data_IF_432791577032
#
_entry.id   IF_432791577032
#
_cell.length_a   1.000
_cell.length_b   1.000
_cell.length_c   1.000
_cell.angle_alpha   90.00
_cell.angle_beta   90.00
_cell.angle_gamma   90.00
#
_symmetry.space_group_name_H-M   'P 1'
#
loop_
_entity.id
_entity.type
_entity.pdbx_description
1 polymer ?
#
# COMPACT_ATOMS: atom_id res chain seq x y z
N UNK A 1 -0.01 -4.59 13.86
CA UNK A 1 -0.90 -4.16 13.71
C UNK A 1 -1.44 -4.40 12.21
N UNK A 2 -2.77 -3.73 12.22
CA UNK A 2 -3.60 -3.60 10.89
C UNK A 2 -4.01 -2.61 10.96
N UNK A 3 -4.40 -1.93 10.03
CA UNK A 3 -5.55 -0.73 9.73
C UNK A 3 -6.37 -1.01 8.73
N UNK A 4 -7.59 -1.15 8.93
CA UNK A 4 -8.53 -1.53 7.74
C UNK A 4 -9.45 -0.37 7.36
N UNK A 5 -8.98 -0.12 6.00
CA UNK A 5 -10.15 1.45 5.66
C UNK A 5 -11.30 0.27 4.44
N UNK A 6 -12.65 0.35 4.53
CA UNK A 6 -13.68 -0.28 3.64
C UNK A 6 -13.84 0.98 2.55
N UNK A 7 -14.09 0.10 1.29
CA UNK A 7 -14.38 0.95 0.26
C UNK A 7 -15.64 1.87 -0.05
N UNK A 8 -15.96 2.93 -0.21
CA UNK A 8 -17.13 3.46 -0.18
C UNK A 8 -17.82 2.89 -0.63
N UNK A 9 -19.50 2.37 -0.32
CA UNK A 9 -19.99 1.46 -0.32
C UNK A 9 -21.63 3.14 -0.85
N UNK A 10 -21.81 3.79 -0.21
CA UNK A 10 -22.23 4.67 -0.51
C UNK A 10 -21.92 6.19 0.71
N UNK A 11 -22.45 7.60 -0.41
CA UNK A 11 -21.46 8.66 -0.11
C UNK A 11 -20.35 8.69 0.08
N UNK A 12 -19.77 9.66 0.67
CA UNK A 12 -18.18 9.91 0.77
C UNK A 12 -17.23 9.46 2.18
N UNK A 13 -18.00 8.92 2.89
CA UNK A 13 -17.04 8.44 4.39
C UNK A 13 -16.57 7.19 4.16
N UNK A 14 -15.64 6.92 4.51
CA UNK A 14 -14.72 5.36 4.36
C UNK A 14 -15.14 4.80 6.06
N UNK A 15 -15.60 3.86 5.76
CA UNK A 15 -15.45 3.53 7.39
C UNK A 15 -13.77 2.67 7.58
N UNK A 16 -13.79 2.65 8.66
CA UNK A 16 -12.33 2.05 9.44
C UNK A 16 -12.39 1.68 10.75
N UNK A 17 -11.35 0.32 10.94
CA UNK A 17 -10.96 -0.18 11.66
C UNK A 17 -9.06 -0.70 12.30
N UNK A 18 -9.03 -0.45 13.46
CA UNK A 18 -7.54 -0.66 14.04
C UNK A 18 -7.65 -2.59 14.39
N UNK A 19 -6.97 -2.68 14.52
CA UNK A 19 -6.46 -4.35 15.16
C UNK A 19 -4.87 -4.55 15.05
N UNK A 20 -5.23 -5.33 16.26
CA UNK A 20 -3.33 -6.01 16.59
C UNK A 20 -3.53 -7.45 15.92
N UNK A 21 -2.84 -8.04 15.63
CA UNK A 21 -2.28 -9.40 15.33
C UNK A 21 -0.98 -9.76 16.67
N UNK A 22 -1.59 -10.55 17.27
CA UNK A 22 -0.84 -11.22 17.95
C UNK A 22 -0.06 -12.69 17.85
N UNK A 23 0.61 -12.94 18.31
CA UNK A 23 1.71 -14.17 17.94
C UNK A 23 1.57 -15.26 17.76
N UNK A 24 0.38 -15.22 18.34
CA UNK A 24 -0.68 -16.85 18.14
C UNK A 24 -1.65 -16.91 17.38
N UNK A 25 -1.63 -15.47 16.25
CA UNK A 25 -2.28 -15.19 15.22
C UNK A 25 -3.13 -15.08 15.19
N UNK A 26 -3.95 -14.61 16.94
CA UNK A 26 -5.58 -14.21 17.16
C UNK A 26 -5.19 -12.55 16.95
N UNK A 27 -6.21 -11.94 16.45
CA UNK A 27 -6.50 -10.80 16.18
C UNK A 27 -7.78 -9.97 16.63
N UNK A 28 -6.97 -8.82 17.77
CA UNK A 28 -8.20 -8.32 17.99
C UNK A 28 -8.66 -7.26 17.81
N UNK A 29 -9.75 -6.65 17.61
CA UNK A 29 -10.40 -5.29 17.64
C UNK A 29 -10.03 -4.15 18.20
N UNK A 30 -9.24 -2.86 17.81
CA UNK A 30 -9.25 -1.89 19.04
C UNK A 30 -10.09 -1.23 19.28
N UNK A 31 -10.41 -0.35 18.01
CA UNK A 31 -11.15 0.84 17.43
C UNK A 31 -11.82 0.57 16.61
N UNK A 32 -13.08 0.91 15.91
CA UNK A 32 -13.47 1.05 14.45
C UNK A 32 -14.48 2.00 14.78
N UNK A 33 -15.08 3.11 13.52
CA UNK A 33 -15.65 3.72 13.24
C UNK A 33 -16.81 3.31 11.71
N UNK A 34 -17.67 2.63 11.80
CA UNK A 34 -18.70 2.25 10.76
C UNK A 34 -19.43 3.04 10.45
N UNK A 35 -19.66 4.37 10.76
CA UNK A 35 -19.98 5.80 9.84
C UNK A 35 -18.77 5.93 8.87
N UNK A 36 -17.57 6.04 9.26
CA UNK A 36 -16.35 6.28 8.63
C UNK A 36 -16.59 7.86 8.63
N UNK A 37 -15.15 7.80 7.94
CA UNK A 37 -14.83 9.70 7.76
C UNK A 37 -14.09 10.33 6.19
N UNK A 38 -15.01 11.30 6.15
CA UNK A 38 -14.48 11.94 4.39
C UNK A 38 -12.95 11.52 4.49
N UNK A 39 -12.24 11.11 3.09
CA UNK A 39 -10.63 11.02 2.78
C UNK A 39 -9.94 11.90 3.36
N UNK A 40 -10.23 12.95 3.06
CA UNK A 40 -9.24 14.26 3.58
C UNK A 40 -9.11 14.44 5.80
N UNK A 41 -10.17 13.43 6.19
CA UNK A 41 -10.00 13.39 7.76
C UNK A 41 -9.45 12.16 8.21
N UNK A 42 -9.42 11.27 7.50
CA UNK A 42 -8.53 9.72 7.46
C UNK A 42 -7.67 10.00 8.62
N UNK A 43 -6.41 10.92 7.90
CA UNK A 43 -5.15 10.61 8.57
C UNK A 43 -5.38 11.62 10.06
N UNK A 44 -6.18 12.26 10.16
CA UNK A 44 -6.07 12.88 11.94
C UNK A 44 -7.67 12.12 12.57
N UNK A 45 -8.18 11.63 11.93
CA UNK A 45 -8.85 10.66 12.83
C UNK A 45 -8.49 9.25 13.58
N UNK A 46 -7.70 9.10 12.36
CA UNK A 46 -6.39 7.68 12.57
C UNK A 46 -5.60 7.43 13.15
N UNK A 47 -5.13 8.73 13.62
CA UNK A 47 -3.99 9.42 14.25
C UNK A 47 -3.90 8.91 15.74
N UNK A 48 -4.73 8.90 16.51
CA UNK A 48 -4.71 8.52 17.92
C UNK A 48 -5.09 6.83 17.84
N UNK A 49 -6.39 6.25 17.34
CA UNK A 49 -5.99 4.45 17.37
C UNK A 49 -5.09 4.00 16.81
N UNK A 50 -4.59 4.47 15.69
CA UNK A 50 -2.86 3.81 15.30
C UNK A 50 -2.00 4.15 16.46
N UNK A 51 -1.57 5.19 16.72
CA UNK A 51 -0.58 5.36 17.91
C UNK A 51 -1.05 4.59 19.36
N UNK A 52 -1.98 4.82 19.77
CA UNK A 52 -2.69 3.49 20.38
C UNK A 52 -2.33 2.41 20.19
N UNK A 53 -2.55 1.74 19.07
CA UNK A 53 -3.01 0.05 18.97
C UNK A 53 -0.80 0.08 18.87
N UNK A 54 -0.60 0.81 18.35
CA UNK A 54 1.46 0.73 18.17
C UNK A 54 2.11 0.50 19.03
N UNK A 55 1.14 1.46 20.12
CA UNK A 55 2.20 1.57 21.75
C UNK A 55 1.84 -0.35 22.29
N UNK A 56 0.71 -0.45 22.21
CA UNK A 56 0.00 -1.87 22.52
C UNK A 56 1.13 -2.69 22.28
N UNK A 57 1.40 -2.88 20.62
CA UNK A 57 2.00 -3.80 19.73
C UNK A 57 3.62 -4.02 19.76
N UNK A 58 4.50 -2.64 19.71
CA UNK A 58 5.94 -2.29 19.93
C UNK A 58 6.31 -2.87 21.59
N UNK A 59 7.15 -4.09 21.29
CA UNK A 59 7.73 -5.14 22.61
C UNK A 59 8.92 -4.65 22.69
N UNK A 60 9.69 -3.97 23.80
CA UNK A 60 11.14 -3.74 23.90
C UNK A 60 11.42 -3.20 22.78
N UNK A 61 12.64 -3.80 21.92
CA UNK A 61 12.65 -3.18 20.60
C UNK A 61 12.39 -3.62 19.31
N UNK A 62 11.34 -4.48 19.65
CA UNK A 62 10.66 -5.18 18.03
C UNK A 62 8.97 -4.22 18.12
N UNK A 63 9.27 -3.09 17.27
CA UNK A 63 8.39 -2.38 16.48
C UNK A 63 7.75 -3.10 15.56
N UNK A 64 6.78 -3.21 15.61
CA UNK A 64 5.21 -3.58 15.47
C UNK A 64 5.17 -3.19 13.56
N UNK A 65 4.42 -4.16 12.45
CA UNK A 65 4.63 -4.18 11.94
C UNK A 65 3.74 -3.21 10.85
N UNK A 66 2.92 -2.51 10.49
CA UNK A 66 1.75 -1.37 10.09
C UNK A 66 1.06 -2.46 8.51
N UNK A 67 0.29 -3.52 8.85
CA UNK A 67 -0.87 -3.45 7.42
C UNK A 67 -1.93 -2.96 7.47
N UNK A 68 -1.57 -1.93 6.50
CA UNK A 68 -2.94 -1.31 5.77
C UNK A 68 -3.61 -2.14 4.86
N UNK A 69 -4.62 -2.20 5.03
CA UNK A 69 -5.57 -2.74 3.97
C UNK A 69 -6.91 -2.06 3.17
N UNK A 70 -6.70 -1.93 2.12
CA UNK A 70 -7.06 -0.03 1.57
C UNK A 70 -8.10 -0.27 0.54
N UNK A 71 -9.23 0.51 0.04
CA UNK A 71 -9.73 -0.06 -1.07
C UNK A 71 -9.17 1.11 -2.11
N UNK A 72 -9.10 0.44 -3.93
CA UNK A 72 -7.85 1.06 -4.39
C UNK A 72 -7.69 2.39 -4.86
N UNK A 73 -8.88 3.16 -4.52
CA UNK A 73 -9.16 4.41 -4.67
C UNK A 73 -7.53 4.91 -3.84
N UNK A 74 -7.78 4.69 -2.42
CA UNK A 74 -6.94 5.06 -1.86
C UNK A 74 -5.05 4.58 -1.78
N UNK A 75 -5.17 3.62 -2.57
CA UNK A 75 -3.83 3.16 -2.78
C UNK A 75 -2.44 4.45 -2.80
N UNK A 76 -2.61 5.76 -3.36
CA UNK A 76 -1.98 6.66 -3.30
C UNK A 76 -2.04 7.14 -2.33
N UNK A 77 -2.38 6.97 -1.00
CA UNK A 77 -2.34 7.75 0.01
C UNK A 77 -0.73 8.07 0.57
N UNK A 78 -0.02 9.03 1.39
CA UNK A 78 0.99 8.57 1.73
C UNK A 78 1.37 7.93 3.10
N UNK A 79 0.80 7.14 3.41
CA UNK A 79 0.73 6.45 4.97
C UNK A 79 1.69 6.13 5.48
N UNK A 80 3.03 6.21 4.96
CA UNK A 80 4.53 6.64 5.44
C UNK A 80 4.82 7.55 6.02
N UNK A 81 4.26 8.75 4.97
CA UNK A 81 4.90 9.67 5.81
C UNK A 81 3.34 10.59 6.61
N UNK A 82 2.59 9.83 7.53
CA UNK A 82 2.27 10.03 8.53
C UNK A 82 2.86 10.08 9.66
N UNK A 83 2.57 11.43 10.47
CA UNK A 83 3.28 11.31 11.84
C UNK A 83 1.89 11.26 12.64
N UNK A 84 2.33 10.72 13.33
CA UNK A 84 1.59 10.32 15.09
C UNK A 84 1.19 10.98 15.88
N UNK A 85 2.01 11.80 16.24
CA UNK A 85 2.36 13.47 16.92
C UNK A 85 1.02 14.42 16.96
N UNK A 86 0.54 15.31 17.70
CA UNK A 86 -0.66 16.15 17.59
C UNK A 86 0.02 17.40 16.82
N UNK A 87 -0.41 17.97 15.75
CA UNK A 87 0.00 19.29 15.31
C UNK A 87 0.29 20.34 16.10
N UNK A 88 1.76 20.68 15.84
CA UNK A 88 2.17 21.17 17.14
C UNK A 88 3.11 21.26 18.65
N UNK A 89 2.59 19.54 18.59
CA UNK A 89 3.35 19.06 19.48
C UNK A 89 5.31 19.39 19.30
N UNK A 90 5.63 20.29 20.29
CA UNK A 90 7.22 20.88 20.33
C UNK A 90 7.93 19.80 20.56
N UNK A 91 8.93 19.84 19.33
CA UNK A 91 10.07 19.38 18.76
C UNK A 91 11.56 19.46 19.92
N UNK A 92 11.06 19.61 21.55
CA UNK A 92 11.94 19.73 22.13
C UNK A 92 13.20 18.61 22.97
N UNK A 93 12.87 17.51 21.37
CA UNK A 93 13.57 16.57 21.73
C UNK A 93 13.31 15.29 20.15
N UNK A 94 14.01 14.37 20.39
CA UNK A 94 13.96 13.26 19.64
C UNK A 94 12.39 12.49 19.89
N UNK A 95 11.39 12.71 20.16
CA UNK A 95 10.50 11.99 20.13
C UNK A 95 9.97 11.10 18.61
N UNK A 96 9.90 9.41 18.78
CA UNK A 96 9.74 8.57 17.84
C UNK A 96 8.42 8.96 16.90
N UNK A 97 7.26 9.89 17.76
CA UNK A 97 6.16 9.75 17.44
C UNK A 97 5.71 11.53 16.40
N UNK A 98 7.01 12.46 16.34
CA UNK A 98 6.81 12.99 15.60
C UNK A 98 7.54 12.95 14.28
N UNK A 99 7.91 11.20 14.13
CA UNK A 99 8.43 11.13 12.65
C UNK A 99 7.64 10.35 11.72
N UNK A 100 7.80 10.41 10.51
CA UNK A 100 6.73 9.48 9.48
C UNK A 100 6.88 8.21 9.86
N UNK A 101 5.84 7.64 9.72
CA UNK A 101 5.42 6.24 9.75
C UNK A 101 6.55 4.84 9.24
N UNK A 102 7.30 5.45 8.11
CA UNK A 102 7.96 4.72 7.24
C UNK A 102 9.56 4.62 7.66
N UNK A 103 9.68 5.83 8.22
CA UNK A 103 10.70 5.56 8.76
C UNK A 103 11.50 4.93 9.94
N UNK A 104 10.27 4.87 10.67
CA UNK A 104 10.24 3.90 11.62
C UNK A 104 9.75 2.35 11.86
N UNK A 105 8.98 2.33 11.30
CA UNK A 105 8.08 0.77 10.62
C UNK A 105 8.24 0.56 9.64
N UNK A 106 7.95 -0.89 9.38
CA UNK A 106 7.26 -1.09 8.10
C UNK A 106 5.89 -0.91 7.87
N UNK A 107 5.70 -0.09 7.03
CA UNK A 107 4.42 0.06 6.20
C UNK A 107 3.86 -0.89 4.71
N UNK A 108 3.11 -1.85 4.63
CA UNK A 108 2.44 -2.79 4.41
C UNK A 108 1.29 -2.55 3.79
N UNK A 109 0.83 -1.98 2.22
CA UNK A 109 -0.58 -1.92 1.62
C UNK A 109 -0.74 -3.30 0.89
N UNK A 110 -1.90 -3.83 1.46
CA UNK A 110 -2.96 -4.83 0.64
C UNK A 110 -4.34 -4.05 0.33
N UNK A 111 -4.45 -5.17 -0.66
CA UNK A 111 -5.87 -4.76 -1.26
C UNK A 111 -6.94 -5.05 -0.49
N UNK A 112 -7.77 -4.54 -0.01
CA UNK A 112 -9.20 -4.24 0.26
C UNK A 112 -10.36 -5.47 -0.26
N UNK A 113 -10.18 -5.44 -1.48
CA UNK A 113 -11.17 -6.45 -2.23
C UNK A 113 -11.05 -7.66 -2.30
N UNK A 114 -9.54 -8.16 -2.17
CA UNK A 114 -8.79 -9.13 -2.12
C UNK A 114 -9.34 -10.09 -1.00
N UNK A 115 -9.24 -9.24 0.25
CA UNK A 115 -9.32 -9.47 1.48
C UNK A 115 -10.79 -10.68 1.91
N UNK A 116 -11.82 -10.21 0.83
CA UNK A 116 -13.07 -10.97 0.92
C UNK A 116 -13.05 -12.21 0.06
N UNK A 117 -12.33 -11.76 -1.20
CA UNK A 117 -12.07 -12.95 -1.85
C UNK A 117 -11.06 -14.47 -1.72
N UNK A 118 -11.58 -15.56 -1.72
CA UNK A 118 -10.68 -16.79 -2.01
C UNK A 118 -9.25 -16.13 -2.82
N UNK A 119 -7.86 -17.15 -2.28
CA UNK A 119 -7.21 -16.03 -3.09
C UNK A 119 -7.10 -17.40 -4.71
N UNK A 120 -6.64 -16.58 -5.42
CA UNK A 120 -6.83 -17.61 -6.77
C UNK A 120 -5.73 -18.22 -6.96
N UNK A 121 -5.44 -19.07 -7.90
CA UNK A 121 -4.79 -19.77 -8.26
C UNK A 121 -2.78 -19.22 -8.64
N UNK A 122 -3.63 -18.02 -9.64
CA UNK A 122 -2.71 -17.30 -10.48
C UNK A 122 -1.62 -16.51 -9.43
N UNK A 123 -2.90 -15.69 -7.91
CA UNK A 123 -1.99 -14.81 -7.06
C UNK A 123 -1.09 -15.67 -6.28
N UNK A 124 -1.88 -17.09 -5.78
CA UNK A 124 -0.75 -17.80 -4.80
C UNK A 124 0.68 -18.13 -5.41
N UNK A 125 0.56 -18.99 -6.99
CA UNK A 125 1.62 -19.15 -7.58
C UNK A 125 2.65 -18.57 -7.75
N UNK A 126 2.37 -16.66 -8.05
CA UNK A 126 3.12 -15.60 -8.42
C UNK A 126 3.74 -15.10 -7.20
N UNK A 127 2.80 -14.93 -6.04
CA UNK A 127 3.35 -14.60 -4.50
C UNK A 127 4.78 -15.23 -4.36
N UNK A 128 4.09 -16.77 -4.24
CA UNK A 128 5.47 -18.04 -3.96
C UNK A 128 6.68 -17.88 -5.19
N UNK A 129 6.79 -17.27 -6.03
CA UNK A 129 7.57 -17.33 -6.94
C UNK A 129 8.36 -16.19 -6.51
N UNK A 130 7.66 -15.06 -6.39
CA UNK A 130 8.46 -14.04 -6.10
C UNK A 130 9.00 -13.81 -4.60
N UNK A 131 8.51 -14.61 -3.46
CA UNK A 131 9.17 -14.93 -2.58
C UNK A 131 10.27 -15.48 -2.55
N UNK A 132 10.82 -17.23 -3.44
CA UNK A 132 11.42 -17.65 -3.66
C UNK A 132 12.49 -16.76 -4.88
N UNK A 133 12.24 -15.97 -5.48
CA UNK A 133 13.25 -15.00 -6.27
C UNK A 133 13.60 -15.86 -7.62
N UNK A 134 14.56 -15.59 -8.38
CA UNK A 134 14.91 -14.11 -8.57
C UNK A 134 13.70 -13.05 -9.06
N UNK A 135 13.30 -11.66 -8.56
CA UNK A 135 12.46 -10.90 -9.32
C UNK A 135 12.77 -10.19 -10.27
N UNK A 136 12.05 -9.69 -11.02
CA UNK A 136 12.48 -9.01 -12.45
C UNK A 136 11.46 -7.89 -12.53
N UNK A 137 11.56 -6.64 -12.66
CA UNK A 137 10.83 -5.21 -12.74
C UNK A 137 9.79 -5.79 -14.29
N UNK A 138 8.91 -4.88 -14.39
CA UNK A 138 8.08 -5.41 -15.84
C UNK A 138 7.55 -4.06 -15.75
N UNK A 139 7.30 -2.96 -16.73
CA UNK A 139 6.14 -2.13 -16.53
C UNK A 139 4.50 -2.76 -16.26
N UNK A 140 4.11 -2.08 -15.25
CA UNK A 140 2.82 -1.78 -15.13
C UNK A 140 1.98 -1.43 -16.22
N UNK A 141 2.44 -0.31 -17.06
CA UNK A 141 1.89 0.01 -18.30
C UNK A 141 2.70 0.39 -19.41
N UNK A 142 2.12 -0.25 -20.48
CA UNK A 142 3.34 0.04 -21.43
C UNK A 142 3.70 1.03 -22.00
N UNK A 143 3.12 2.44 -21.56
CA UNK A 143 3.50 3.37 -22.16
C UNK A 143 4.82 4.10 -21.24
N UNK A 144 4.51 3.23 -19.93
CA UNK A 144 5.54 4.50 -19.00
C UNK A 144 6.82 4.52 -19.03
N UNK A 145 7.86 3.35 -19.84
CA UNK A 145 9.21 3.69 -19.84
C UNK A 145 9.79 4.73 -20.67
N UNK A 146 8.34 4.85 -21.65
CA UNK A 146 9.46 5.08 -23.26
C UNK A 146 8.76 7.14 -23.36
N UNK A 147 7.79 7.58 -22.78
CA UNK A 147 7.78 8.80 -22.50
C UNK A 147 6.85 9.09 -21.26
N UNK A 148 6.94 8.37 -20.28
CA UNK A 148 6.52 9.10 -18.75
C UNK A 148 4.79 8.41 -19.06
N UNK A 149 4.43 9.79 -18.37
CA UNK A 149 2.70 9.08 -17.74
C UNK A 149 1.74 9.31 -19.05
N UNK A 150 2.52 10.28 -20.10
CA UNK A 150 1.76 10.84 -21.46
C UNK A 150 2.02 10.10 -22.49
N UNK A 151 2.45 8.90 -22.22
CA UNK A 151 2.45 8.13 -23.52
C UNK A 151 1.38 7.91 -25.03
N UNK A 152 2.30 8.39 -26.05
CA UNK A 152 0.78 8.47 -26.63
C UNK A 152 0.10 7.39 -27.08
N UNK A 153 0.21 6.03 -26.96
CA UNK A 153 -0.83 4.95 -27.03
C UNK A 153 -1.65 4.73 -25.51
N UNK A 154 -2.67 4.45 -25.71
CA UNK A 154 -3.30 4.21 -24.84
C UNK A 154 -3.64 2.40 -24.16
N UNK A 155 -3.12 2.05 -23.32
CA UNK A 155 -3.47 0.64 -22.85
C UNK A 155 -4.91 0.33 -22.56
N UNK A 156 -5.99 -0.53 -22.84
CA UNK A 156 -6.98 -1.07 -22.17
C UNK A 156 -6.32 -1.89 -21.26
N UNK A 157 -7.44 -1.87 -20.26
CA UNK A 157 -7.14 -2.94 -18.41
C UNK A 157 -7.47 -4.34 -20.14
N UNK A 158 -8.35 -4.57 -20.52
CA UNK A 158 -8.32 -6.29 -21.27
C UNK A 158 -6.22 -6.53 -21.83
N UNK A 159 -5.95 -5.59 -22.33
CA UNK A 159 -4.81 -5.80 -22.74
C UNK A 159 -3.66 -5.89 -22.27
N UNK A 160 -4.15 -4.62 -20.52
CA UNK A 160 -2.92 -4.90 -19.73
C UNK A 160 -3.32 -6.06 -19.04
N UNK A 161 -4.08 -6.81 -18.62
CA UNK A 161 -4.44 -8.41 -18.11
C UNK A 161 -4.17 -9.37 -18.90
N UNK A 162 -4.32 -9.05 -20.29
CA UNK A 162 -3.33 -10.24 -21.13
C UNK A 162 -1.99 -9.99 -20.83
N UNK A 163 -1.08 -8.98 -21.05
CA UNK A 163 0.24 -8.63 -20.45
C UNK A 163 0.74 -8.89 -19.53
N UNK A 164 -0.11 -8.99 -18.57
CA UNK A 164 0.10 -8.69 -16.97
C UNK A 164 -0.08 -10.42 -16.82
N UNK A 165 -0.88 -11.40 -17.23
CA UNK A 165 -0.88 -12.94 -17.34
C UNK A 165 0.36 -13.30 -18.21
N UNK A 166 0.67 -13.25 -19.04
CA UNK A 166 2.43 -13.70 -19.74
C UNK A 166 3.45 -13.19 -19.05
N UNK A 167 3.12 -12.33 -18.33
CA UNK A 167 4.83 -11.84 -17.33
C UNK A 167 4.99 -13.25 -16.94
N UNK A 168 6.19 -13.60 -16.59
CA UNK A 168 6.83 -14.02 -15.53
C UNK A 168 6.63 -14.00 -14.18
N UNK A 169 5.82 -15.29 -13.62
CA UNK A 169 5.55 -15.49 -12.84
C UNK A 169 6.36 -14.53 -10.97
N UNK A 170 7.38 -14.15 -11.07
CA UNK A 170 8.74 -13.41 -10.77
C UNK A 170 8.56 -12.38 -10.96
N UNK A 171 7.55 -11.64 -11.78
CA UNK A 171 7.82 -9.81 -12.39
C UNK A 171 6.80 -9.39 -11.24
N UNK A 172 7.34 -7.98 -10.66
CA UNK A 172 7.07 -7.41 -10.20
C UNK A 172 6.44 -6.25 -11.09
N UNK A 173 5.22 -5.74 -11.33
CA UNK A 173 4.78 -4.36 -11.82
C UNK A 173 5.77 -3.07 -11.20
N UNK A 174 5.86 -2.26 -12.44
CA UNK A 174 6.16 -1.27 -11.57
C UNK A 174 5.79 -0.17 -12.57
N UNK A 175 5.28 1.28 -12.08
CA UNK A 175 4.83 2.24 -12.71
C UNK A 175 5.15 3.99 -11.76
N UNK A 176 5.83 4.98 -12.45
CA UNK A 176 5.54 5.93 -12.54
C UNK A 176 4.34 7.15 -12.33
N UNK A 177 3.67 7.11 -11.54
CA UNK A 177 2.41 7.66 -11.34
C UNK A 177 1.43 6.73 -10.39
N UNK A 178 0.50 7.53 -9.99
CA UNK A 178 -1.01 7.61 -9.56
C UNK A 178 -1.64 6.05 -9.95
N UNK A 179 -1.92 5.09 -9.27
CA UNK A 179 -2.42 3.39 -9.06
C UNK A 179 -3.99 4.07 -8.57
N UNK A 180 -4.67 5.08 -7.92
CA UNK A 180 -5.48 5.28 -7.04
C UNK A 180 -6.37 5.51 -8.46
N UNK A 181 -6.36 6.02 -9.42
CA UNK A 181 -7.41 6.79 -10.12
C UNK A 181 -6.37 6.55 -11.89
N UNK A 182 -7.87 6.91 -12.94
CA UNK A 182 -7.19 6.93 -14.58
C UNK A 182 -6.86 5.85 -14.43
N UNK A 183 -5.65 6.19 -15.93
CA UNK A 183 -5.14 4.59 -16.55
C UNK A 183 -4.47 3.85 -16.28
N UNK A 184 -3.81 4.54 -14.46
CA UNK A 184 -2.49 4.21 -13.84
C UNK A 184 -3.65 2.79 -12.67
N UNK A 185 -5.22 3.40 -12.72
CA UNK A 185 -5.72 2.66 -11.77
C UNK A 185 -6.47 1.03 -12.52
N UNK A 186 -6.51 1.73 -13.58
CA UNK A 186 -6.80 0.26 -14.59
C UNK A 186 -5.81 -0.48 -14.74
N UNK A 187 -4.93 -0.19 -14.86
CA UNK A 187 -3.55 -0.64 -15.16
C UNK A 187 -2.97 -1.89 -13.58
N UNK A 188 -3.31 -0.62 -12.55
CA UNK A 188 -3.63 -1.67 -11.66
C UNK A 188 -4.28 -3.03 -10.92
N UNK A 189 -5.90 -2.70 -11.70
CA UNK A 189 -7.09 -3.54 -11.80
C UNK A 189 -6.59 -4.43 -12.64
N UNK A 190 -5.43 -4.61 -13.64
CA UNK A 190 -5.36 -5.61 -14.30
C UNK A 190 -4.35 -6.70 -13.90
N UNK A 191 -3.44 -5.71 -13.09
CA UNK A 191 -2.50 -6.90 -12.21
C UNK A 191 -2.99 -7.22 -11.23
N UNK A 192 -3.63 -6.85 -10.82
CA UNK A 192 -4.29 -7.53 -9.23
C UNK A 192 -5.26 -8.69 -9.99
N UNK A 193 -5.44 -8.80 -11.24
CA UNK A 193 -6.95 -9.56 -11.66
C UNK A 193 -6.02 -10.57 -11.68
N UNK A 194 -4.59 -10.44 -12.52
CA UNK A 194 -2.96 -11.11 -13.09
C UNK A 194 -2.80 -12.13 -11.94
N UNK A 195 -3.44 -11.71 -10.47
CA UNK A 195 -2.44 -12.32 -9.26
C UNK A 195 -1.18 -11.68 -9.04
N UNK A 196 -0.94 -10.49 -9.35
CA UNK A 196 0.22 -9.80 -8.93
C UNK A 196 0.15 -9.44 -7.61
N UNK A 197 0.93 -10.00 -6.41
CA UNK A 197 0.65 -9.39 -5.03
C UNK A 197 1.89 -8.62 -4.62
N UNK A 198 3.00 -7.98 -5.54
CA UNK A 198 4.06 -7.49 -5.10
C UNK A 198 4.04 -5.98 -6.32
N UNK A 199 3.38 -4.96 -6.39
CA UNK A 199 3.75 -3.83 -7.22
C UNK A 199 4.25 -2.72 -6.55
N UNK A 200 4.97 -2.21 -7.24
CA UNK A 200 5.99 -0.70 -6.82
C UNK A 200 5.32 0.41 -8.18
N UNK A 201 5.37 1.29 -7.00
CA UNK A 201 5.36 2.86 -7.48
C UNK A 201 4.97 4.01 -6.91
N UNK A 202 5.27 5.03 -8.09
CA UNK A 202 5.78 6.29 -7.10
C UNK A 202 4.36 7.13 -7.02
N UNK A 203 3.57 7.26 -5.81
CA UNK A 203 2.75 8.24 -5.96
C UNK A 203 2.73 9.65 -5.68
N UNK A 204 2.61 10.00 -7.43
CA UNK A 204 2.50 11.48 -8.19
C UNK A 204 1.34 11.25 -8.76
N UNK A 205 0.76 12.70 -9.29
CA UNK A 205 -0.16 12.93 -10.11
C UNK A 205 0.75 13.51 -11.57
N UNK A 206 1.49 14.68 -11.56
CA UNK A 206 2.05 15.43 -12.75
C UNK A 206 3.76 15.72 -12.36
N UNK A 207 4.17 15.50 -13.46
CA UNK A 207 4.79 16.72 -13.34
C UNK A 207 6.85 16.43 -13.36
N UNK A 208 7.13 15.31 -13.67
CA UNK A 208 8.43 14.30 -13.50
C UNK A 208 8.83 13.97 -15.05
N UNK A 209 9.76 14.21 -15.25
CA UNK A 209 10.89 14.54 -16.15
C UNK A 209 11.98 13.16 -16.35
N UNK A 210 12.20 12.44 -14.90
CA UNK A 210 13.09 11.84 -14.49
C UNK A 210 12.27 10.13 -14.50
N UNK A 211 11.38 10.12 -15.17
CA UNK A 211 10.10 8.95 -15.30
C UNK A 211 11.51 7.57 -15.51
N UNK A 212 12.24 7.80 -17.00
CA UNK A 212 12.63 6.44 -17.27
C UNK A 212 13.97 6.04 -16.44
N UNK A 213 14.33 7.75 -15.46
CA UNK A 213 15.45 6.83 -14.50
C UNK A 213 14.53 6.24 -12.95
N UNK A 214 13.26 6.80 -12.85
CA UNK A 214 12.61 6.07 -11.40
C UNK A 214 12.82 4.68 -12.32
N UNK A 215 11.97 4.13 -13.21
CA UNK A 215 11.92 3.07 -13.53
C UNK A 215 13.25 1.89 -13.91
N UNK A 216 14.58 2.70 -14.23
CA UNK A 216 15.81 1.83 -14.08
C UNK A 216 16.09 1.58 -12.63
N UNK A 217 15.72 3.02 -11.79
CA UNK A 217 16.24 2.62 -10.56
C UNK A 217 15.37 1.55 -9.57
N UNK A 218 14.04 1.40 -9.81
CA UNK A 218 12.93 0.57 -9.59
C UNK A 218 13.54 -0.79 -9.99
N UNK A 219 13.96 -1.05 -10.83
CA UNK A 219 14.69 -2.11 -11.73
C UNK A 219 15.84 -2.90 -11.22
N UNK A 220 16.57 -2.14 -10.87
CA UNK A 220 17.78 -2.32 -10.45
C UNK A 220 17.28 -2.48 -8.65
N UNK A 221 16.80 -1.96 -8.11
CA UNK A 221 15.97 -2.51 -6.93
C UNK A 221 15.22 -3.48 -6.84
N UNK A 222 14.31 -3.73 -7.51
CA UNK A 222 13.92 -5.26 -7.67
C UNK A 222 14.77 -6.57 -7.92
N UNK A 223 15.80 -6.29 -8.75
CA UNK A 223 16.63 -7.25 -8.83
C UNK A 223 17.68 -7.62 -8.05
N UNK A 224 18.16 -6.35 -7.20
CA UNK A 224 19.14 -6.33 -6.09
C UNK A 224 18.25 -6.86 -4.81
N UNK A 225 17.05 -7.26 -4.63
CA UNK A 225 16.41 -7.21 -3.63
C UNK A 225 16.42 -8.75 -3.60
N UNK A 226 15.95 -9.51 -4.72
CA UNK A 226 16.42 -11.00 -4.96
C UNK A 226 14.82 -11.84 -4.65
N UNK A 227 14.19 -11.06 -3.70
CA UNK A 227 12.83 -11.76 -3.48
C UNK A 227 12.07 -10.40 -2.59
N UNK A 228 10.88 -10.96 -2.41
CA UNK A 228 9.79 -9.86 -2.20
C UNK A 228 9.81 -9.84 -0.10
N UNK A 229 10.71 -10.34 0.30
CA UNK A 229 11.31 -9.87 1.89
C UNK A 229 12.27 -9.01 1.85
N UNK A 230 12.90 -8.98 0.78
CA UNK A 230 13.91 -8.67 0.64
C UNK A 230 13.87 -6.95 -0.03
N UNK A 231 12.78 -6.73 -1.06
CA UNK A 231 12.57 -6.04 -1.62
C UNK A 231 12.11 -5.06 -0.62
N UNK A 232 10.86 -5.45 0.24
CA UNK A 232 10.57 -4.73 1.48
C UNK A 232 11.68 -3.90 2.55
N UNK A 233 12.41 -4.69 2.87
CA UNK A 233 13.80 -4.21 3.87
C UNK A 233 14.71 -2.87 3.29
N UNK A 234 14.55 -3.50 1.80
CA UNK A 234 15.20 -1.97 0.96
C UNK A 234 14.68 -0.53 0.79
N UNK A 235 13.57 -1.09 0.19
CA UNK A 235 12.41 0.39 0.74
C UNK A 235 12.40 1.14 2.02
N UNK A 236 11.85 0.20 3.05
CA UNK A 236 12.35 0.77 4.66
C UNK A 236 13.67 1.43 4.33
N UNK A 237 14.85 1.00 3.75
CA UNK A 237 16.30 1.56 4.18
C UNK A 237 16.54 2.45 3.23
N UNK A 238 15.59 2.90 1.92
CA UNK A 238 15.41 3.87 0.90
C UNK A 238 14.81 5.25 1.80
N UNK A 239 13.95 4.71 2.48
CA UNK A 239 12.85 5.93 3.23
C UNK A 239 13.95 6.07 4.07
N UNK A 240 14.38 5.98 5.37
CA UNK A 240 15.07 6.46 6.31
C UNK A 240 16.53 7.43 5.62
N UNK A 241 16.77 6.84 4.61
CA UNK A 241 18.00 8.05 3.87
C UNK A 241 17.54 9.02 2.76
N UNK A 242 16.45 9.17 2.86
CA UNK A 242 15.17 10.22 2.20
C UNK A 242 14.39 11.01 3.87
N UNK A 243 14.60 10.40 4.71
CA UNK A 243 13.82 10.80 6.05
C UNK A 243 14.82 12.18 6.54
N UNK A 244 15.92 12.21 6.57
CA UNK A 244 16.70 13.17 6.82
C UNK A 244 16.40 14.74 6.66
N UNK A 245 15.62 15.56 7.26
CA UNK A 245 15.02 16.77 6.76
C UNK A 245 16.18 17.70 6.38
N UNK A 246 17.47 17.66 7.08
CA UNK A 246 18.52 18.80 7.23
C UNK A 246 19.66 17.97 5.74
N UNK A 247 19.90 16.41 5.90
CA UNK A 247 20.93 15.88 5.33
C UNK A 247 20.18 14.67 4.13
N UNK A 248 19.11 15.21 3.36
CA UNK A 248 19.02 13.78 2.32
C UNK A 248 19.86 13.24 1.57
N UNK A 249 19.90 11.96 1.59
CA UNK A 249 20.44 11.23 0.44
C UNK A 249 20.09 11.18 -0.66
N UNK A 250 21.14 12.20 -1.39
CA UNK A 250 20.68 12.55 -2.97
C UNK A 250 20.38 11.45 -3.65
N UNK A 251 21.01 10.10 -3.35
CA UNK A 251 20.97 9.06 -4.53
C UNK A 251 19.69 7.93 -3.90
N UNK A 252 19.07 8.44 -2.46
CA UNK A 252 17.56 8.14 -2.30
C UNK A 252 16.77 8.91 -2.61
N UNK A 253 16.63 9.98 -2.97
CA UNK A 253 15.70 10.93 -3.46
C UNK A 253 14.96 10.32 -3.98
N UNK A 254 14.93 9.78 -5.22
CA UNK A 254 14.20 9.31 -6.54
C UNK A 254 13.19 8.25 -5.32
N UNK A 255 13.61 7.64 -4.20
CA UNK A 255 12.66 6.81 -3.57
C UNK A 255 11.59 7.49 -2.44
N UNK A 256 11.62 8.70 -2.73
CA UNK A 256 10.67 9.42 -1.63
C UNK A 256 9.47 9.32 -1.43
N UNK A 257 9.04 9.02 -2.61
CA UNK A 257 7.31 9.03 -3.16
C UNK A 257 6.83 7.32 -3.13
N UNK A 258 7.87 6.60 -3.20
CA UNK A 258 7.30 5.28 -3.49
C UNK A 258 6.77 4.54 -2.80
N UNK A 259 5.23 3.70 -3.26
CA UNK A 259 4.27 3.28 -2.55
C UNK A 259 4.70 1.06 -3.01
N UNK A 260 4.61 0.63 -1.83
CA UNK A 260 4.43 -1.04 -2.30
C UNK A 260 3.47 -1.52 -1.71
N UNK A 261 3.17 -2.61 -3.09
CA UNK A 261 1.67 -3.37 -2.47
C UNK A 261 2.51 -4.71 -2.42
N UNK A 262 1.80 -5.24 -1.03
CA UNK A 262 2.43 -6.58 -0.26
C UNK A 262 1.53 -7.40 0.07
N UNK A 263 0.50 -7.89 -1.40
CA UNK A 263 -0.31 -8.24 -0.81
C UNK A 263 -0.39 -10.16 -0.95
N UNK A 264 0.02 -10.85 0.60
CA UNK A 264 0.37 -11.97 0.99
C UNK A 264 -1.02 -12.71 0.38
N UNK A 265 -1.40 -13.90 -0.28
CA UNK A 265 -2.42 -14.77 -0.37
C UNK A 265 -2.52 -15.87 1.16
N UNK A 266 -1.71 -15.82 1.80
CA UNK A 266 -1.88 -16.54 3.03
C UNK A 266 -1.77 -15.80 4.13
N UNK A 267 -3.15 -15.49 4.54
CA UNK A 267 -3.22 -14.54 5.55
C UNK A 267 -3.82 -15.63 6.77
N UNK A 268 -3.62 -14.28 7.66
CA UNK A 268 -3.53 -14.73 9.15
C UNK A 268 -5.34 -14.69 9.12
N UNK A 269 -5.83 -15.63 9.80
CA UNK A 269 -7.22 -15.89 9.67
C UNK A 269 -7.88 -14.36 10.74
N UNK A 270 -8.65 -13.80 9.84
CA UNK A 270 -10.05 -12.83 9.95
C UNK A 270 -10.44 -13.05 11.23
N UNK A 271 -11.08 -12.23 12.66
CA UNK A 271 -12.08 -12.22 13.19
C UNK A 271 -12.98 -11.28 12.32
N UNK A 272 -14.16 -11.76 12.14
CA UNK A 272 -15.23 -10.74 11.37
C UNK A 272 -15.22 -10.99 10.41
N UNK A 273 -16.23 -11.68 9.90
CA UNK A 273 -16.73 -11.56 8.85
C UNK A 273 -17.79 -10.35 8.44
N UNK A 274 -17.40 -9.43 7.25
CA UNK A 274 -18.06 -8.30 6.87
C UNK A 274 -19.51 -7.75 7.58
N UNK A 275 -19.44 -7.12 8.59
CA UNK A 275 -20.07 -6.46 9.05
C UNK A 275 -21.68 -5.77 7.91
N UNK A 276 -21.92 -6.12 6.59
CA UNK A 276 -22.93 -5.48 5.80
C UNK A 276 -24.14 -4.44 7.09
N UNK A 277 -23.86 -3.34 7.20
CA UNK A 277 -25.17 -2.42 7.93
C UNK A 277 -26.34 -2.86 6.64
N UNK A 278 -27.46 -3.27 7.32
CA UNK A 278 -28.59 -3.72 7.15
C UNK A 278 -28.94 -2.12 6.40
N UNK A 279 -29.19 -2.39 4.54
CA UNK A 279 -29.87 -1.51 3.95
C UNK A 279 -31.22 -1.26 4.88
N UNK A 280 -31.63 0.34 4.95
CA UNK A 280 -32.93 0.91 5.39
C UNK A 280 -34.01 0.43 4.48
N UNK A 281 -34.65 -0.63 5.00
CA UNK A 281 -36.08 -1.49 4.71
C UNK A 281 -36.88 0.20 3.64
N UNK A 282 -37.23 0.08 2.32
CA UNK A 282 -38.02 0.96 2.00
C UNK A 282 -39.29 0.68 2.80
N UNK A 283 -39.75 1.99 3.15
CA UNK A 283 -41.07 1.64 4.44
C UNK A 283 -42.26 1.52 3.18
N UNK A 284 -43.01 0.46 4.73
CA UNK A 284 -44.21 0.21 4.21
C UNK A 284 -44.95 0.89 4.93
N UNK A 285 -45.60 1.94 4.59
CA UNK A 285 -46.23 2.54 5.22
C UNK A 285 -47.86 2.68 4.96
N UNK A 286 -48.49 3.06 5.58
CA UNK A 286 -50.32 1.97 5.68
C UNK A 286 -51.01 2.05 4.30
#
# INVERSE_FOLDING_TARGET
MIVEIDPLLYGDRYPWRVKLLLEDGMVTPLHADDEGVPRALLRERLREPVAAALDQGDVGEHLAELHVVLPRELFDEPLDDWRLAPPGADDDGFDPRTMPLGLRRVVILKDRRRRDQPATPEWKKRFKRASLGPMTAVPLRREAPAHGHDGPRREGGHVAYARLSEAPGTAVPVYCGEVGRGAGATAMDAALAAGHGVVIWRRCATGHTDCAEFHERAARLVCEAGNAEGLHRRVRNLRIRCGDPDFPDPDALWARSIALLFDDPDRPPGPDTPLHAPGVRPGTAP
#
